data_IF_446958672100
#
_entry.id   IF_446958672100
#
_cell.length_a   1.000
_cell.length_b   1.000
_cell.length_c   1.000
_cell.angle_alpha   90.00
_cell.angle_beta   90.00
_cell.angle_gamma   90.00
#
_symmetry.space_group_name_H-M   'P 1'
#
loop_
_entity.id
_entity.type
_entity.pdbx_description
1 polymer ?
#
# COMPACT_ATOMS: atom_id res chain seq x y z
N UNK A 1 0.92 63.48 29.44
CA UNK A 1 1.90 63.51 28.36
C UNK A 1 1.81 62.19 27.29
N UNK A 2 1.69 62.44 26.32
CA UNK A 2 2.17 61.46 24.66
C UNK A 2 1.32 60.32 24.81
N UNK A 3 0.50 60.12 23.90
CA UNK A 3 0.75 59.17 22.48
C UNK A 3 0.26 57.98 22.62
N UNK A 4 -0.39 56.86 21.59
CA UNK A 4 -0.36 57.11 20.28
C UNK A 4 -1.60 56.40 19.67
N UNK A 5 -2.16 57.09 18.88
CA UNK A 5 -2.94 56.33 17.61
C UNK A 5 -2.10 55.69 16.55
N UNK A 6 -2.58 54.51 16.43
CA UNK A 6 -1.74 54.18 15.62
C UNK A 6 -3.14 53.19 14.42
N UNK A 7 -3.30 54.03 13.03
CA UNK A 7 -3.87 53.97 11.97
C UNK A 7 -3.42 52.83 11.44
N UNK A 8 -4.35 51.89 10.80
CA UNK A 8 -4.07 51.13 10.03
C UNK A 8 -4.60 51.29 8.51
N UNK A 9 -3.87 51.21 7.79
CA UNK A 9 -3.92 51.53 6.42
C UNK A 9 -4.61 50.69 5.68
N UNK A 10 -5.88 51.13 5.32
CA UNK A 10 -6.13 50.01 4.02
C UNK A 10 -5.71 50.45 2.70
N UNK A 11 -5.26 49.06 2.13
CA UNK A 11 -4.55 48.83 1.29
C UNK A 11 -5.46 47.87 0.26
N UNK A 12 -6.10 48.61 -0.66
CA UNK A 12 -6.67 47.80 -1.66
C UNK A 12 -5.71 46.97 -2.67
N UNK A 13 -5.53 45.70 -2.95
CA UNK A 13 -5.25 44.96 -4.01
C UNK A 13 -6.61 44.56 -4.67
N UNK A 14 -5.97 45.06 -6.62
CA UNK A 14 -7.21 44.91 -7.50
C UNK A 14 -6.84 43.02 -7.83
N UNK A 15 -7.73 42.34 -7.93
CA UNK A 15 -7.56 41.26 -8.12
C UNK A 15 -7.96 41.40 -9.73
N UNK A 16 -6.39 41.09 -10.45
CA UNK A 16 -6.94 40.80 -12.15
C UNK A 16 -7.19 39.57 -12.36
N UNK A 17 -8.50 39.01 -12.88
CA UNK A 17 -8.76 38.34 -13.76
C UNK A 17 -8.03 38.07 -14.89
N UNK A 18 -6.82 36.82 -14.81
CA UNK A 18 -6.41 36.68 -16.37
C UNK A 18 -6.66 35.11 -16.53
N UNK A 19 -7.55 35.02 -17.45
CA UNK A 19 -8.33 33.76 -17.72
C UNK A 19 -6.82 33.21 -18.94
N UNK A 20 -6.25 31.67 -17.70
CA UNK A 20 -5.60 31.43 -18.89
C UNK A 20 -6.40 30.36 -19.85
N UNK A 21 -6.88 30.62 -20.75
CA UNK A 21 -6.85 29.61 -22.06
C UNK A 21 -5.59 28.42 -22.07
N UNK A 22 -5.99 27.62 -22.28
CA UNK A 22 -5.24 26.34 -23.02
C UNK A 22 -5.10 25.16 -21.90
N UNK A 23 -6.17 24.65 -21.55
CA UNK A 23 -5.53 23.17 -20.87
C UNK A 23 -5.97 22.01 -21.74
N UNK A 24 -4.81 21.89 -22.24
CA UNK A 24 -4.72 20.69 -23.17
C UNK A 24 -5.71 19.24 -22.82
N UNK A 25 -6.29 18.99 -23.82
CA UNK A 25 -7.22 17.66 -23.35
C UNK A 25 -6.19 16.64 -23.70
N UNK A 26 -5.82 16.25 -22.57
CA UNK A 26 -4.80 14.84 -21.53
C UNK A 26 -5.85 14.11 -22.03
N UNK A 27 -6.07 13.25 -23.48
CA UNK A 27 -7.27 12.00 -23.53
C UNK A 27 -6.80 10.89 -22.20
N UNK A 28 -7.54 11.22 -21.27
CA UNK A 28 -8.39 10.01 -20.37
C UNK A 28 -9.04 9.13 -21.10
N UNK A 29 -8.71 7.63 -20.83
CA UNK A 29 -9.19 6.55 -21.48
C UNK A 29 -10.65 6.82 -20.69
N UNK A 30 -11.88 6.19 -21.57
CA UNK A 30 -12.62 6.06 -20.98
C UNK A 30 -13.57 5.83 -19.93
N UNK A 31 -12.61 5.47 -18.77
CA UNK A 31 -12.69 5.01 -17.62
C UNK A 31 -12.25 6.37 -16.91
N UNK A 32 -12.05 7.36 -16.91
CA UNK A 32 -11.11 8.29 -16.72
C UNK A 32 -9.54 7.80 -15.95
N UNK A 33 -8.97 6.61 -16.64
CA UNK A 33 -7.78 6.64 -16.12
C UNK A 33 -6.83 7.14 -17.38
N UNK A 34 -5.58 7.01 -17.27
CA UNK A 34 -4.33 7.32 -18.03
C UNK A 34 -4.51 6.34 -19.10
N UNK A 35 -3.82 6.66 -20.24
CA UNK A 35 -3.42 5.86 -21.71
C UNK A 35 -2.69 4.87 -21.01
N UNK A 36 -2.85 3.60 -20.98
CA UNK A 36 -1.96 2.46 -20.52
C UNK A 36 -2.90 1.80 -19.24
N UNK A 37 -3.91 2.55 -18.89
CA UNK A 37 -4.52 1.95 -17.35
C UNK A 37 -6.06 1.66 -17.73
N UNK A 38 -6.54 0.90 -16.73
CA UNK A 38 -8.11 0.47 -16.84
C UNK A 38 -8.09 1.31 -15.50
N UNK A 39 -9.63 0.85 -14.93
CA UNK A 39 -10.37 0.92 -13.39
C UNK A 39 -10.29 -0.20 -12.98
N UNK A 40 -9.76 -1.11 -11.77
CA UNK A 40 -9.89 -2.11 -10.86
C UNK A 40 -10.34 -1.46 -9.86
N UNK A 41 -11.73 -1.77 -9.25
CA UNK A 41 -11.69 -1.78 -7.89
C UNK A 41 -12.18 -0.05 -7.26
N UNK A 42 -12.22 1.01 -8.22
CA UNK A 42 -12.23 2.06 -8.25
C UNK A 42 -10.52 2.96 -8.38
N UNK A 43 -9.79 2.28 -8.52
CA UNK A 43 -8.28 2.74 -8.62
C UNK A 43 -7.86 2.22 -10.11
N UNK A 44 -6.76 3.33 -10.97
CA UNK A 44 -6.21 3.16 -12.26
C UNK A 44 -5.15 2.34 -12.09
N UNK A 45 -5.47 0.99 -12.70
CA UNK A 45 -4.08 -0.30 -12.53
C UNK A 45 -3.85 -0.50 -14.29
N UNK A 46 -2.45 -0.93 -14.09
CA UNK A 46 -1.83 -1.33 -15.99
C UNK A 46 -2.89 -1.63 -16.22
N UNK A 47 -3.32 -1.20 -17.85
CA UNK A 47 -3.46 -2.03 -18.47
C UNK A 47 -2.92 -3.48 -19.17
N UNK A 48 -3.80 -4.62 -19.22
CA UNK A 48 -3.54 -5.94 -19.92
C UNK A 48 -2.40 -5.98 -20.75
N UNK A 49 -1.30 -6.73 -20.94
CA UNK A 49 -0.55 -6.60 -21.85
C UNK A 49 -1.41 -7.33 -23.43
N UNK A 50 -1.36 -6.60 -24.00
CA UNK A 50 -2.00 -6.34 -25.67
C UNK A 50 -1.35 -7.76 -26.24
N UNK A 51 -2.11 -9.18 -25.88
CA UNK A 51 -1.53 -10.49 -26.19
C UNK A 51 -1.84 -10.78 -27.82
N UNK A 52 -1.22 -10.04 -28.24
CA UNK A 52 -0.84 -10.42 -30.16
C UNK A 52 -0.97 -11.31 -30.63
N UNK A 53 -1.12 -12.85 -29.98
CA UNK A 53 -1.57 -14.03 -30.01
C UNK A 53 -2.45 -14.64 -29.61
N UNK A 54 -3.37 -15.33 -30.12
CA UNK A 54 -4.58 -16.10 -30.62
C UNK A 54 -3.85 -17.76 -29.70
N UNK A 55 -2.56 -17.91 -29.07
CA UNK A 55 -2.12 -19.22 -28.75
C UNK A 55 -3.36 -19.59 -27.51
N UNK A 56 -4.01 -20.49 -27.55
CA UNK A 56 -5.05 -21.25 -26.82
C UNK A 56 -4.61 -20.87 -25.27
N UNK A 57 -5.03 -20.32 -24.83
CA UNK A 57 -3.97 -19.88 -23.11
C UNK A 57 -5.18 -21.32 -22.64
N UNK A 58 -4.76 -22.57 -21.94
CA UNK A 58 -5.17 -23.23 -21.44
C UNK A 58 -5.56 -22.56 -20.19
N UNK A 59 -6.80 -22.67 -19.96
CA UNK A 59 -7.50 -21.65 -18.60
C UNK A 59 -6.71 -21.73 -17.17
N UNK A 60 -5.76 -20.53 -17.60
CA UNK A 60 -4.44 -20.47 -16.19
C UNK A 60 -5.15 -20.17 -15.13
N UNK A 61 -5.15 -20.65 -13.85
CA UNK A 61 -5.85 -19.86 -13.11
C UNK A 61 -5.53 -18.83 -12.88
N UNK A 62 -6.17 -17.26 -12.08
CA UNK A 62 -5.36 -15.96 -11.86
C UNK A 62 -5.17 -16.46 -10.88
N UNK A 63 -4.17 -15.80 -9.89
CA UNK A 63 -3.68 -15.89 -9.33
C UNK A 63 -3.75 -14.57 -8.60
N UNK A 64 -4.11 -14.33 -6.97
CA UNK A 64 -4.22 -13.05 -6.06
C UNK A 64 -2.72 -12.68 -6.11
N UNK A 65 -3.04 -11.09 -6.06
CA UNK A 65 -1.27 -10.82 -5.60
C UNK A 65 -1.36 -10.22 -4.29
N UNK A 66 -2.57 -9.92 -3.98
CA UNK A 66 -2.81 -9.46 -2.06
C UNK A 66 -1.91 -10.34 -1.31
N UNK A 67 -1.15 -9.57 -0.42
CA UNK A 67 -0.41 -10.68 0.27
C UNK A 67 0.93 -10.00 0.99
N UNK A 68 1.64 -10.92 2.22
CA UNK A 68 3.11 -10.54 2.48
C UNK A 68 3.75 -11.15 1.28
N UNK A 69 4.78 -10.78 0.95
CA UNK A 69 6.06 -11.23 0.17
C UNK A 69 7.14 -10.66 0.96
N UNK A 70 8.01 -11.55 1.26
CA UNK A 70 9.61 -11.87 2.04
C UNK A 70 10.53 -11.69 0.69
N UNK A 71 11.75 -10.97 1.19
CA UNK A 71 12.90 -11.10 0.74
C UNK A 71 13.81 -12.19 0.83
N UNK A 72 14.68 -12.84 -0.45
CA UNK A 72 15.19 -13.67 -0.11
C UNK A 72 16.15 -13.99 1.46
N UNK A 73 16.21 -12.96 1.75
CA UNK A 73 17.19 -12.47 3.08
C UNK A 73 16.23 -11.97 4.45
N UNK A 74 14.81 -11.95 4.39
CA UNK A 74 14.15 -12.12 5.32
C UNK A 74 13.94 -10.75 5.64
N UNK A 75 14.93 -9.69 5.20
CA UNK A 75 14.84 -8.46 5.86
C UNK A 75 14.30 -7.56 5.33
N UNK A 76 13.35 -7.54 4.13
CA UNK A 76 12.67 -6.57 3.85
C UNK A 76 11.37 -7.55 3.95
N UNK A 77 10.33 -6.91 3.73
CA UNK A 77 8.85 -7.22 3.13
C UNK A 77 8.42 -6.43 2.43
N UNK A 78 7.55 -6.81 1.73
CA UNK A 78 6.51 -6.41 0.90
C UNK A 78 5.26 -6.52 0.96
N UNK A 79 4.42 -5.64 0.79
CA UNK A 79 2.94 -6.13 0.67
C UNK A 79 2.24 -5.47 -0.42
N UNK A 80 1.11 -6.19 -0.77
CA UNK A 80 0.54 -6.00 -2.22
C UNK A 80 -1.21 -6.00 -1.28
N UNK A 81 -1.74 -4.70 -1.10
CA UNK A 81 -3.46 -4.53 -0.61
C UNK A 81 -3.98 -5.25 -1.49
N UNK A 82 -5.64 -5.44 -1.49
CA UNK A 82 -6.68 -5.83 -1.72
C UNK A 82 -7.14 -4.78 -2.69
N UNK A 83 -6.62 -3.51 -3.10
CA UNK A 83 -6.63 -3.02 -4.05
C UNK A 83 -5.10 -2.89 -4.80
N UNK A 84 -3.90 -3.52 -4.56
CA UNK A 84 -2.96 -3.97 -5.62
C UNK A 84 -2.20 -2.88 -5.07
N UNK A 85 -2.11 -1.86 -3.98
CA UNK A 85 -1.07 -0.71 -3.49
C UNK A 85 -0.07 -1.73 -3.09
N UNK A 86 1.22 -1.58 -3.52
CA UNK A 86 2.00 -2.12 -3.17
C UNK A 86 3.03 -1.37 -2.37
N UNK A 87 3.60 -1.78 -0.72
CA UNK A 87 3.91 -1.09 -0.34
C UNK A 87 5.64 -2.17 0.06
N UNK A 88 6.28 -1.82 0.20
CA UNK A 88 8.02 -1.89 0.49
C UNK A 88 8.36 -1.52 1.87
N UNK A 89 8.31 -2.51 3.11
CA UNK A 89 9.34 -2.09 4.34
C UNK A 89 10.54 -2.57 4.68
N UNK A 90 11.57 -1.77 4.27
CA UNK A 90 12.84 -2.16 3.92
C UNK A 90 13.76 -1.47 5.46
N UNK A 91 14.83 -2.38 5.38
CA UNK A 91 15.52 -2.33 6.57
C UNK A 91 15.13 -1.30 8.08
N UNK A 92 14.35 -2.29 9.23
CA UNK A 92 13.50 -1.98 10.44
C UNK A 92 14.22 -0.97 10.88
N UNK A 93 14.84 0.01 10.89
CA UNK A 93 15.69 1.00 11.71
C UNK A 93 15.13 2.65 11.24
N UNK A 94 14.58 2.97 12.76
CA UNK A 94 14.95 4.37 13.10
C UNK A 94 14.14 5.24 12.36
N UNK A 95 13.44 5.28 10.83
CA UNK A 95 12.59 6.35 10.45
C UNK A 95 11.14 6.30 9.36
N UNK A 96 11.11 4.87 9.10
CA UNK A 96 10.44 4.36 8.11
C UNK A 96 9.03 4.61 8.52
N UNK A 97 8.59 5.96 9.09
CA UNK A 97 7.46 6.26 8.72
C UNK A 97 6.74 6.81 7.27
N UNK A 98 7.47 6.86 6.33
CA UNK A 98 7.41 7.22 4.75
C UNK A 98 8.45 6.40 4.00
N UNK A 99 8.27 4.83 3.65
CA UNK A 99 8.63 4.42 2.19
C UNK A 99 7.40 4.19 1.60
N UNK A 100 7.12 5.42 0.85
CA UNK A 100 7.31 6.14 -0.10
C UNK A 100 6.71 5.21 -1.35
N UNK A 101 5.75 4.19 -1.49
CA UNK A 101 5.39 3.46 -3.25
C UNK A 101 3.63 3.70 -3.25
N UNK A 102 3.30 4.35 -3.94
CA UNK A 102 1.69 4.06 -4.35
C UNK A 102 1.83 3.89 -5.60
N UNK A 103 2.53 2.44 -5.64
CA UNK A 103 2.29 1.38 -6.94
C UNK A 103 0.47 0.74 -7.01
N UNK A 104 0.34 0.75 -8.33
CA UNK A 104 -0.57 -0.55 -8.12
C UNK A 104 -0.26 -1.40 -9.12
N UNK A 105 -0.90 -2.75 -8.74
CA UNK A 105 -0.63 -3.34 -9.71
C UNK A 105 -2.11 -4.60 -9.87
N UNK A 106 -2.65 -5.24 -10.51
CA UNK A 106 -3.66 -6.14 -10.91
C UNK A 106 -3.58 -6.87 -9.30
N UNK A 107 -5.06 -7.02 -9.32
CA UNK A 107 -5.31 -7.40 -7.98
C UNK A 107 -5.17 -9.67 -8.54
N UNK A 108 -5.39 -9.08 -9.86
CA UNK A 108 -5.24 -10.67 -10.36
C UNK A 108 -4.70 -10.83 -11.70
N UNK A 109 -3.63 -11.90 -11.71
CA UNK A 109 -2.56 -11.77 -12.41
C UNK A 109 -2.51 -12.92 -13.13
N UNK A 110 -2.32 -13.60 -14.15
CA UNK A 110 -1.73 -14.63 -14.90
C UNK A 110 -0.11 -14.85 -14.39
N UNK A 111 0.27 -15.99 -14.24
CA UNK A 111 1.83 -16.40 -13.96
C UNK A 111 2.52 -15.77 -15.18
N UNK A 112 3.98 -15.39 -14.69
CA UNK A 112 4.42 -15.06 -16.14
C UNK A 112 3.56 -13.51 -16.20
N UNK A 113 2.99 -12.62 -15.58
CA UNK A 113 2.49 -11.37 -16.20
C UNK A 113 3.74 -10.39 -15.29
N UNK A 114 3.95 -9.34 -16.83
CA UNK A 114 4.70 -7.97 -16.18
C UNK A 114 3.98 -6.77 -16.84
N UNK A 115 4.23 -5.86 -15.82
CA UNK A 115 3.30 -4.29 -16.12
C UNK A 115 4.71 -3.32 -15.85
N UNK A 116 4.34 -2.52 -16.74
CA UNK A 116 5.15 -1.04 -16.78
C UNK A 116 4.29 -0.09 -16.12
N UNK A 117 4.47 0.33 -14.87
CA UNK A 117 4.13 1.40 -14.04
C UNK A 117 4.30 2.99 -14.04
N UNK A 118 3.88 3.60 -15.06
CA UNK A 118 4.63 4.91 -15.29
C UNK A 118 4.33 6.28 -14.08
N UNK A 119 5.38 6.66 -13.38
CA UNK A 119 5.71 7.40 -12.33
C UNK A 119 4.79 6.76 -11.07
N UNK A 120 5.39 5.97 -10.90
CA UNK A 120 4.81 5.06 -9.68
C UNK A 120 5.50 4.66 -8.48
N UNK A 121 6.90 4.89 -8.32
CA UNK A 121 7.49 4.97 -7.61
C UNK A 121 8.53 6.42 -7.47
N UNK A 122 8.42 6.36 -6.29
CA UNK A 122 8.95 7.49 -5.37
C UNK A 122 10.17 6.98 -4.34
N UNK A 123 11.15 7.09 -4.68
CA UNK A 123 12.30 7.99 -4.01
C UNK A 123 12.79 8.87 -3.17
N UNK A 124 12.28 7.99 -1.52
CA UNK A 124 12.24 8.90 -0.47
C UNK A 124 13.36 9.97 -0.16
N UNK A 125 14.24 10.70 -1.37
CA UNK A 125 15.41 11.04 -0.65
C UNK A 125 15.09 12.74 -1.60
N UNK A 126 14.57 13.22 0.11
CA UNK A 126 14.26 15.03 -0.28
C UNK A 126 13.35 15.14 -0.33
N UNK A 127 12.61 16.50 -0.01
CA UNK A 127 11.23 16.84 0.39
C UNK A 127 10.88 17.40 -1.23
N UNK A 128 11.39 16.92 -2.74
CA UNK A 128 10.84 17.06 -3.99
C UNK A 128 10.44 15.36 -4.05
N UNK A 129 9.56 14.62 -4.21
CA UNK A 129 9.33 13.34 -4.69
C UNK A 129 8.98 13.34 -6.42
N UNK A 130 10.44 12.78 -6.73
CA UNK A 130 9.80 12.93 -8.76
C UNK A 130 9.52 11.44 -8.61
N UNK A 131 8.44 11.00 -9.08
CA UNK A 131 8.10 9.57 -9.22
C UNK A 131 8.61 9.34 -10.36
N UNK A 132 8.82 8.10 -10.49
CA UNK A 132 9.76 7.58 -11.88
C UNK A 132 8.77 6.51 -12.62
N UNK A 133 9.01 5.53 -13.39
CA UNK A 133 8.77 4.54 -14.16
C UNK A 133 9.18 3.55 -14.06
N UNK A 134 8.51 2.33 -13.77
CA UNK A 134 9.30 0.80 -12.88
C UNK A 134 7.90 -0.49 -13.49
N UNK A 135 8.90 -1.12 -13.43
CA UNK A 135 8.12 -2.66 -13.73
C UNK A 135 8.20 -3.25 -12.61
N UNK A 136 7.06 -4.13 -12.90
CA UNK A 136 6.58 -5.42 -11.99
C UNK A 136 6.28 -6.39 -12.45
N UNK A 137 6.84 -7.47 -12.09
CA UNK A 137 6.37 -9.17 -12.81
C UNK A 137 6.20 -9.87 -11.56
N UNK A 138 5.34 -10.76 -12.20
CA UNK A 138 4.76 -12.01 -11.19
C UNK A 138 5.18 -13.36 -12.12
N UNK A 139 6.14 -14.06 -10.93
CA UNK A 139 6.25 -15.74 -11.76
C UNK A 139 6.15 -16.19 -11.00
N UNK A 140 5.19 -17.81 -11.37
CA UNK A 140 4.51 -18.93 -10.67
C UNK A 140 5.84 -19.35 -10.39
N UNK A 141 6.56 -19.95 -9.25
CA UNK A 141 7.48 -21.13 -9.04
C UNK A 141 7.22 -22.38 -8.46
N UNK A 142 6.35 -23.00 -8.50
CA UNK A 142 5.99 -24.10 -7.83
C UNK A 142 4.88 -23.66 -7.24
N UNK A 143 4.58 -23.38 -5.39
CA UNK A 143 3.91 -23.24 -4.68
C UNK A 143 3.84 -21.55 -4.14
N UNK A 144 4.85 -21.33 -4.87
CA UNK A 144 5.35 -19.82 -4.92
C UNK A 144 5.23 -18.51 -5.61
N UNK A 145 4.58 -17.50 -5.52
CA UNK A 145 4.65 -16.22 -5.93
C UNK A 145 5.91 -15.20 -6.14
N UNK A 146 6.58 -15.06 -6.88
CA UNK A 146 8.05 -14.70 -7.09
C UNK A 146 6.58 -12.70 -7.86
N UNK A 147 6.91 -11.73 -7.09
CA UNK A 147 7.24 -10.32 -7.19
C UNK A 147 8.68 -9.51 -7.36
N UNK A 148 8.54 -9.17 -8.13
CA UNK A 148 9.72 -8.25 -8.80
C UNK A 148 9.54 -7.17 -9.26
N UNK A 149 10.51 -6.03 -9.03
CA UNK A 149 9.98 -4.79 -8.59
C UNK A 149 11.38 -3.93 -8.67
N UNK A 150 11.55 -2.84 -9.99
CA UNK A 150 13.07 -2.58 -10.16
C UNK A 150 12.59 -1.06 -9.37
N UNK A 151 11.56 -1.05 -8.55
CA UNK A 151 11.66 0.09 -7.34
C UNK A 151 11.67 -0.24 -5.81
N UNK A 152 13.01 0.52 -5.49
CA UNK A 152 13.41 0.30 -4.20
C UNK A 152 14.91 -0.37 -4.28
N UNK A 153 15.40 -0.79 -3.22
CA UNK A 153 16.72 -1.46 -3.28
C UNK A 153 16.56 -2.69 -3.20
N UNK A 154 15.87 -3.14 -2.86
CA UNK A 154 15.16 -4.67 -3.15
C UNK A 154 14.00 -5.14 -3.93
N UNK A 155 14.52 -5.87 -5.09
CA UNK A 155 14.31 -5.88 -6.46
C UNK A 155 13.14 -7.49 -6.39
N UNK A 156 13.05 -8.20 -5.71
CA UNK A 156 12.81 -9.75 -5.19
C UNK A 156 11.99 -10.16 -4.32
N UNK A 157 10.45 -10.48 -4.10
CA UNK A 157 10.15 -10.88 -2.96
C UNK A 157 8.96 -12.00 -3.33
N UNK A 158 9.07 -12.95 -2.44
CA UNK A 158 8.64 -14.36 -2.70
C UNK A 158 7.29 -13.96 -1.29
N UNK A 159 6.44 -15.09 -2.23
CA UNK A 159 4.74 -15.33 -1.43
C UNK A 159 5.00 -16.87 -1.41
N UNK A 160 4.66 -17.49 -0.62
CA UNK A 160 3.41 -19.18 -0.70
C UNK A 160 2.33 -18.49 -0.79
N UNK A 161 1.05 -19.37 -2.27
CA UNK A 161 0.34 -19.09 -2.62
C UNK A 161 -0.60 -20.36 -1.96
N UNK A 162 0.22 -21.51 -1.05
CA UNK A 162 -0.36 -22.55 -0.27
C UNK A 162 -0.29 -22.26 1.86
N UNK A 163 0.28 -21.44 0.98
CA UNK A 163 -0.14 -21.14 2.87
C UNK A 163 -0.94 -19.98 3.19
N UNK A 164 -1.78 -20.87 4.52
CA UNK A 164 -2.86 -20.59 4.70
C UNK A 164 -2.29 -18.95 5.58
N UNK A 165 -3.45 -17.92 5.62
CA UNK A 165 -2.86 -17.15 6.80
C UNK A 165 -3.12 -17.34 7.62
N UNK A 166 -2.23 -17.35 8.30
CA UNK A 166 -1.78 -18.13 10.19
C UNK A 166 -3.11 -16.64 10.86
N UNK A 167 -4.20 -16.50 11.46
CA UNK A 167 -5.06 -16.22 12.32
C UNK A 167 -4.70 -16.81 13.55
N UNK A 168 -4.54 -18.16 12.97
CA UNK A 168 -3.88 -18.80 14.06
C UNK A 168 -2.42 -19.18 15.07
N UNK A 169 -2.16 -17.75 15.76
CA UNK A 169 -0.71 -17.88 16.25
C UNK A 169 -1.65 -17.83 17.57
N UNK A 170 -1.30 -19.26 18.15
CA UNK A 170 -1.67 -20.08 19.12
C UNK A 170 -2.09 -19.23 20.19
N UNK A 171 -0.93 -18.70 20.27
CA UNK A 171 -0.42 -18.40 21.91
C UNK A 171 -0.06 -16.99 21.79
N UNK A 172 -0.81 -16.44 22.96
CA UNK A 172 -0.64 -14.68 23.05
C UNK A 172 0.51 -14.58 23.68
N UNK A 173 0.79 -13.48 22.48
CA UNK A 173 2.12 -13.04 22.76
C UNK A 173 2.45 -11.38 22.78
N UNK A 174 3.22 -10.89 22.63
CA UNK A 174 3.46 -9.39 22.86
C UNK A 174 4.54 -8.98 21.06
N UNK A 175 4.20 -8.71 20.23
CA UNK A 175 4.76 -8.03 19.11
C UNK A 175 4.83 -6.73 19.02
N UNK A 176 6.37 -6.28 18.89
CA UNK A 176 7.04 -5.10 18.76
C UNK A 176 7.29 -4.66 17.47
N UNK A 177 6.84 -3.47 16.79
CA UNK A 177 7.37 -2.70 15.57
C UNK A 177 9.18 -2.06 16.08
N UNK A 178 9.86 -2.20 15.13
CA UNK A 178 10.81 -1.63 15.39
C UNK A 178 11.01 -0.02 16.04
N UNK A 179 9.66 0.89 15.52
CA UNK A 179 9.29 2.17 16.19
C UNK A 179 9.29 1.97 17.96
N UNK A 180 8.75 0.64 18.46
CA UNK A 180 8.74 0.31 19.25
C UNK A 180 7.19 0.06 19.88
N UNK A 181 6.43 0.51 19.01
CA UNK A 181 4.63 0.36 18.82
C UNK A 181 4.54 -1.56 18.82
N UNK A 182 4.08 -1.31 20.45
CA UNK A 182 3.66 -2.66 21.16
C UNK A 182 2.07 -3.03 20.74
N UNK A 183 1.92 -4.27 20.17
CA UNK A 183 0.26 -5.23 20.04
C UNK A 183 0.72 -6.19 21.22
N UNK A 184 -0.23 -6.70 21.43
CA UNK A 184 -0.90 -7.97 22.31
C UNK A 184 -1.68 -8.20 21.50
N UNK A 185 -1.14 -9.72 21.47
CA UNK A 185 -1.93 -10.62 20.69
C UNK A 185 -2.23 -11.47 21.54
N UNK A 186 -3.39 -11.69 20.91
CA UNK A 186 -4.96 -13.10 21.80
C UNK A 186 -5.54 -13.68 20.75
N UNK A 187 -4.50 -14.86 20.70
CA UNK A 187 -5.21 -15.80 19.26
C UNK A 187 -5.91 -14.59 18.15
N UNK A 188 -6.92 -14.46 17.90
CA UNK A 188 -7.48 -13.79 16.79
C UNK A 188 -7.98 -12.35 16.78
N UNK A 189 -7.38 -11.88 18.46
CA UNK A 189 -7.55 -10.78 18.42
C UNK A 189 -6.01 -9.50 19.25
N UNK A 190 -6.48 -8.31 18.77
CA UNK A 190 -4.87 -7.81 18.63
C UNK A 190 -5.51 -6.34 19.74
N UNK A 191 -4.62 -5.91 20.58
CA UNK A 191 -4.69 -4.84 21.51
C UNK A 191 -3.62 -4.16 21.43
N UNK A 192 -3.68 -2.90 21.12
CA UNK A 192 -2.48 -1.63 21.27
C UNK A 192 -2.48 -1.22 22.17
N UNK A 193 -1.45 -0.58 22.79
CA UNK A 193 -1.06 0.15 23.74
C UNK A 193 -2.30 1.30 24.67
N UNK A 194 -3.20 1.56 24.18
CA UNK A 194 -3.61 2.07 24.47
C UNK A 194 -5.09 1.49 24.95
N UNK A 195 -5.15 0.38 24.77
CA UNK A 195 -6.12 -0.93 24.90
C UNK A 195 -7.41 -1.02 24.25
N UNK A 196 -7.80 -0.42 22.99
CA UNK A 196 -8.14 -0.60 21.65
C UNK A 196 -7.95 -1.88 21.38
N UNK A 197 -9.11 -2.81 21.40
CA UNK A 197 -8.96 -3.85 21.06
C UNK A 197 -9.50 -4.11 19.41
N UNK A 198 -9.19 -4.86 18.48
CA UNK A 198 -9.35 -5.85 17.13
C UNK A 198 -9.59 -7.04 16.90
N UNK A 199 -10.50 -7.21 15.99
CA UNK A 199 -10.33 -8.79 15.83
C UNK A 199 -9.71 -9.17 14.53
N UNK A 200 -8.61 -9.95 13.91
CA UNK A 200 -8.57 -10.47 13.01
C UNK A 200 -9.38 -10.93 12.32
N UNK A 201 -10.14 -9.99 11.43
CA UNK A 201 -11.32 -10.53 9.82
C UNK A 201 -10.68 -11.82 9.61
N UNK A 202 -11.61 -12.73 8.90
CA UNK A 202 -11.66 -13.72 7.84
C UNK A 202 -11.10 -12.61 6.58
N UNK A 203 -11.54 -11.65 6.20
CA UNK A 203 -11.46 -10.80 4.98
C UNK A 203 -10.03 -10.17 4.81
N UNK A 204 -8.93 -9.88 5.87
CA UNK A 204 -7.83 -9.36 6.31
C UNK A 204 -8.20 -7.74 6.85
N UNK A 205 -9.41 -7.66 7.06
CA UNK A 205 -9.28 -6.47 7.95
C UNK A 205 -9.53 -6.72 9.07
N UNK A 206 -9.46 -5.21 9.78
CA UNK A 206 -9.76 -5.36 11.43
C UNK A 206 -11.00 -4.98 11.70
N UNK A 207 -11.35 -5.63 12.82
CA UNK A 207 -12.72 -5.26 12.99
C UNK A 207 -12.91 -5.04 14.32
N UNK A 208 -13.45 -3.50 14.71
CA UNK A 208 -13.66 -3.29 16.21
C UNK A 208 -15.25 -2.80 16.36
N UNK A 209 -15.22 -3.23 17.69
CA UNK A 209 -16.81 -3.28 18.27
C UNK A 209 -17.48 -1.55 18.35
N UNK A 210 -18.40 -2.20 17.24
CA UNK A 210 -19.35 -1.02 16.77
C UNK A 210 -19.16 0.11 16.42
N UNK A 211 -18.37 1.08 17.69
CA UNK A 211 -18.25 2.49 17.59
C UNK A 211 -17.61 3.14 16.54
N UNK A 212 -16.63 2.56 15.98
CA UNK A 212 -15.90 2.35 14.45
C UNK A 212 -16.37 1.73 13.24
N UNK A 213 -17.24 2.37 12.84
CA UNK A 213 -18.25 1.85 11.36
C UNK A 213 -17.65 2.46 10.45
N UNK A 214 -16.71 2.76 9.90
CA UNK A 214 -15.94 3.64 8.96
C UNK A 214 -14.46 3.46 9.09
N UNK A 215 -13.76 2.37 9.95
CA UNK A 215 -12.78 2.25 9.66
C UNK A 215 -12.15 0.81 8.66
N UNK A 216 -11.54 0.76 7.44
CA UNK A 216 -11.21 -0.39 6.96
C UNK A 216 -9.72 -0.12 6.86
N UNK A 217 -8.93 -1.20 7.89
CA UNK A 217 -7.84 -1.11 7.96
C UNK A 217 -7.38 -2.84 7.55
N UNK A 218 -6.81 -2.87 6.87
CA UNK A 218 -6.15 -3.99 6.11
C UNK A 218 -4.98 -4.37 6.61
N UNK A 219 -4.79 -5.77 6.80
CA UNK A 219 -3.80 -6.32 7.98
C UNK A 219 -3.27 -7.87 7.11
N UNK A 220 -1.89 -7.90 7.25
CA UNK A 220 -1.83 -9.56 6.52
C UNK A 220 -0.77 -10.49 7.80
N UNK A 221 -0.57 -11.49 8.08
CA UNK A 221 -0.23 -12.01 9.02
C UNK A 221 0.41 -13.76 8.02
N UNK A 222 1.62 -13.95 8.97
CA UNK A 222 1.89 -15.39 8.71
C UNK A 222 2.50 -15.67 10.16
N UNK A 223 3.63 -16.42 9.78
CA UNK A 223 4.21 -17.17 11.42
C UNK A 223 4.97 -16.65 12.31
N UNK A 224 5.60 -15.29 11.64
CA UNK A 224 6.59 -14.56 12.00
C UNK A 224 6.12 -13.33 12.53
N UNK A 225 5.17 -12.44 10.99
CA UNK A 225 4.66 -11.19 11.09
C UNK A 225 3.47 -11.29 11.35
N UNK A 226 2.87 -10.07 11.72
CA UNK A 226 2.09 -9.22 11.74
C UNK A 226 2.03 -8.35 10.98
N UNK A 227 1.65 -7.47 9.62
CA UNK A 227 1.42 -6.38 8.79
C UNK A 227 0.84 -5.90 9.15
N UNK A 228 0.62 -4.16 9.54
CA UNK A 228 -0.88 -3.61 9.08
C UNK A 228 -0.61 -2.66 8.57
N UNK A 229 -1.32 -2.45 7.47
CA UNK A 229 -1.35 -1.53 6.28
C UNK A 229 -1.74 0.31 6.80
N UNK A 230 -1.28 1.15 5.89
CA UNK A 230 -1.78 2.45 5.67
C UNK A 230 -3.18 2.26 6.02
N UNK A 231 -4.16 3.10 6.68
CA UNK A 231 -5.62 3.51 6.46
C UNK A 231 -5.88 4.91 6.45
N UNK A 232 -6.42 5.69 5.64
CA UNK A 232 -6.88 7.15 6.19
C UNK A 232 -8.30 7.38 6.90
N UNK A 233 -8.75 5.88 6.98
CA UNK A 233 -9.92 6.21 7.72
C UNK A 233 -10.17 5.31 9.15
N UNK A 234 -9.09 4.83 9.48
CA UNK A 234 -8.23 4.20 10.85
C UNK A 234 -7.25 5.00 11.79
N UNK A 235 -7.19 6.38 11.58
CA UNK A 235 -6.11 7.06 12.22
C UNK A 235 -6.84 7.09 14.00
N UNK A 236 -7.85 7.11 13.95
CA UNK A 236 -8.39 7.24 15.70
C UNK A 236 -8.25 5.90 16.09
N UNK A 237 -8.18 4.82 15.35
CA UNK A 237 -8.12 3.41 16.07
C UNK A 237 -6.61 3.35 16.90
N UNK A 238 -5.71 3.94 17.12
CA UNK A 238 -4.56 3.81 17.45
C UNK A 238 -4.28 2.70 17.30
N UNK A 239 -4.10 1.51 16.16
CA UNK A 239 -3.56 1.15 15.68
C UNK A 239 -2.62 1.48 14.31
N UNK A 240 -1.33 1.62 14.69
CA UNK A 240 -0.32 2.04 13.60
C UNK A 240 0.59 1.47 12.83
N UNK A 241 0.48 1.55 11.45
CA UNK A 241 1.05 0.77 10.65
C UNK A 241 2.30 0.46 10.72
N UNK A 242 2.31 -1.36 10.12
CA UNK A 242 3.78 -1.27 10.29
C UNK A 242 3.91 -3.06 10.60
N UNK A 243 4.93 -3.42 10.70
CA UNK A 243 5.56 -4.61 10.68
C UNK A 243 5.96 -5.13 12.20
N UNK A 244 5.19 -6.26 12.82
CA UNK A 244 5.10 -6.71 14.63
C UNK A 244 5.76 -7.89 14.20
N UNK A 245 6.04 -8.07 15.33
CA UNK A 245 7.16 -9.18 15.54
C UNK A 245 7.00 -9.90 16.98
N UNK A 246 7.31 -10.91 17.69
CA UNK A 246 7.75 -11.01 18.68
C UNK A 246 9.39 -10.20 19.02
#
# INVERSE_FOLDING_TARGET
MKNAAKLALLSFVPLMLMACSGGAHVGGGEDGCRPGYEREGGICVPDDPVSDSPVARRAEKSINTKGIYLSSNNDTIATISKHGEVLIWDDYAESDEKVSYRSYVRNQILPGTQYRNNNACAQTESGYVQLSDHNYSFEQIGSGLLFSTDCGENGEFAKNLNAEQVNSLEDDSVLVSLAGNTIYRMKNIIQNDEGVLATLGEDNLLQFDSEVTNCEQEFYSDNEHLVILPSDTCQSTGFVPGVYQE
#
